data_IF_927695360098
#
_entry.id   IF_927695360098
#
_cell.length_a   1.000
_cell.length_b   1.000
_cell.length_c   1.000
_cell.angle_alpha   90.00
_cell.angle_beta   90.00
_cell.angle_gamma   90.00
#
_symmetry.space_group_name_H-M   'P 1'
#
loop_
_entity.id
_entity.type
_entity.pdbx_description
1 polymer ?
#
# COMPACT_ATOMS: atom_id res chain seq x y z
N UNK A 1 -12.97 24.09 -21.91
CA UNK A 1 -13.61 23.52 -22.60
C UNK A 1 -12.44 21.69 -22.93
N UNK A 2 -11.82 21.73 -23.78
CA UNK A 2 -10.66 20.76 -23.88
C UNK A 2 -10.05 19.91 -22.95
N UNK A 3 -9.34 20.90 -21.93
CA UNK A 3 -8.94 20.12 -20.71
C UNK A 3 -9.92 19.66 -19.97
N UNK A 4 -10.91 19.21 -20.09
CA UNK A 4 -11.81 19.03 -19.20
C UNK A 4 -12.21 17.80 -19.42
N UNK A 5 -12.04 17.24 -20.96
CA UNK A 5 -12.97 16.57 -22.17
C UNK A 5 -11.48 15.61 -21.88
N UNK A 6 -10.36 16.38 -21.79
CA UNK A 6 -8.88 15.16 -21.67
C UNK A 6 -9.42 14.70 -20.53
N UNK A 7 -9.42 15.27 -19.77
CA UNK A 7 -9.43 14.60 -18.01
C UNK A 7 -10.48 13.54 -18.12
N UNK A 8 -11.71 13.88 -18.26
CA UNK A 8 -12.44 13.04 -18.54
C UNK A 8 -12.55 11.57 -19.30
N UNK A 9 -11.75 11.56 -20.44
CA UNK A 9 -11.23 10.66 -21.60
C UNK A 9 -10.07 9.55 -20.38
N UNK A 10 -9.44 10.52 -19.83
CA UNK A 10 -7.88 9.64 -19.00
C UNK A 10 -9.24 8.79 -18.12
N UNK A 11 -9.81 9.24 -17.42
CA UNK A 11 -10.77 8.70 -16.42
C UNK A 11 -11.61 7.82 -16.22
N UNK A 12 -12.03 7.85 -18.00
CA UNK A 12 -12.52 6.93 -18.47
C UNK A 12 -11.60 5.61 -19.44
N UNK A 13 -10.61 5.76 -19.45
CA UNK A 13 -9.67 5.14 -20.38
C UNK A 13 -9.13 4.07 -18.92
N UNK A 14 -9.04 4.69 -18.03
CA UNK A 14 -8.42 4.30 -16.46
C UNK A 14 -9.57 3.58 -15.86
N UNK A 15 -10.61 3.42 -15.71
CA UNK A 15 -12.16 3.07 -15.84
C UNK A 15 -11.93 1.75 -16.31
N UNK A 16 -12.09 1.45 -17.49
CA UNK A 16 -12.18 1.07 -18.51
C UNK A 16 -10.81 -0.35 -18.68
N UNK A 17 -9.71 0.02 -18.47
CA UNK A 17 -8.35 -0.81 -17.63
C UNK A 17 -8.55 -1.13 -16.57
N UNK A 18 -9.19 -0.74 -15.31
CA UNK A 18 -9.67 -1.43 -13.92
C UNK A 18 -10.32 -2.45 -14.13
N UNK A 19 -11.29 -2.31 -14.95
CA UNK A 19 -12.83 -3.38 -15.46
C UNK A 19 -12.21 -4.06 -16.42
N UNK A 20 -11.25 -3.82 -17.05
CA UNK A 20 -10.31 -5.33 -18.30
C UNK A 20 -9.73 -6.04 -17.35
N UNK A 21 -8.58 -5.43 -16.46
CA UNK A 21 -7.97 -5.85 -15.54
C UNK A 21 -8.90 -6.89 -14.52
N UNK A 22 -10.03 -6.29 -13.68
CA UNK A 22 -11.22 -7.46 -12.96
C UNK A 22 -11.36 -8.21 -13.91
N UNK A 23 -11.61 -7.79 -14.85
CA UNK A 23 -12.50 -9.43 -16.07
C UNK A 23 -11.59 -10.57 -16.75
N UNK A 24 -10.25 -9.67 -16.52
CA UNK A 24 -9.18 -10.79 -16.84
C UNK A 24 -8.88 -11.66 -15.71
N UNK A 25 -8.83 -10.56 -14.47
CA UNK A 25 -8.42 -11.93 -13.27
C UNK A 25 -9.54 -12.39 -12.86
N UNK A 26 -10.81 -12.15 -12.97
CA UNK A 26 -11.96 -13.15 -13.31
C UNK A 26 -12.02 -14.16 -13.97
N UNK A 27 -11.55 -13.87 -15.25
CA UNK A 27 -11.45 -15.20 -16.35
C UNK A 27 -10.03 -15.81 -15.93
N UNK A 28 -9.27 -15.53 -15.30
CA UNK A 28 -7.75 -16.67 -14.82
C UNK A 28 -8.45 -17.42 -13.71
N UNK A 29 -9.49 -16.14 -12.92
CA UNK A 29 -9.82 -17.07 -11.60
C UNK A 29 -10.35 -18.11 -11.38
N UNK A 30 -11.74 -18.30 -12.83
CA UNK A 30 -12.16 -19.76 -13.21
C UNK A 30 -11.20 -20.91 -13.17
N UNK A 31 -9.73 -20.47 -13.15
CA UNK A 31 -8.46 -21.89 -13.14
C UNK A 31 -7.87 -21.34 -11.44
N UNK A 32 -8.52 -21.79 -10.76
CA UNK A 32 -7.70 -20.68 -9.41
C UNK A 32 -6.44 -21.00 -9.13
N UNK A 33 -6.56 -22.70 -9.66
CA UNK A 33 -5.32 -23.30 -9.28
C UNK A 33 -3.61 -22.74 -9.92
N UNK A 34 -4.21 -22.75 -11.59
CA UNK A 34 -3.00 -22.32 -12.67
C UNK A 34 -2.64 -20.87 -12.16
N UNK A 35 -3.63 -19.99 -11.60
CA UNK A 35 -3.41 -18.80 -11.06
C UNK A 35 -2.40 -18.29 -9.81
N UNK A 36 -2.95 -19.52 -8.61
CA UNK A 36 -2.44 -19.37 -7.86
C UNK A 36 -0.66 -19.94 -7.76
N UNK A 37 -0.55 -21.16 -8.90
CA UNK A 37 0.93 -21.28 -9.09
C UNK A 37 1.81 -20.05 -10.13
N UNK A 38 1.14 -19.76 -11.10
CA UNK A 38 2.01 -18.63 -11.49
C UNK A 38 2.08 -17.32 -10.44
N UNK A 39 1.42 -16.87 -9.71
CA UNK A 39 1.32 -15.81 -8.60
C UNK A 39 3.04 -16.03 -7.93
N UNK A 40 2.91 -17.60 -7.38
CA UNK A 40 3.65 -17.82 -6.20
C UNK A 40 5.14 -18.47 -6.99
N UNK A 41 5.24 -18.51 -8.57
CA UNK A 41 6.51 -18.70 -9.18
C UNK A 41 7.10 -17.61 -9.00
N UNK A 42 6.03 -16.60 -9.17
CA UNK A 42 6.43 -15.42 -9.47
C UNK A 42 6.71 -14.15 -8.27
N UNK A 43 6.38 -14.50 -7.20
CA UNK A 43 6.43 -14.05 -6.01
C UNK A 43 8.24 -14.81 -5.88
N UNK A 44 8.32 -16.10 -5.40
CA UNK A 44 9.50 -16.74 -5.43
C UNK A 44 10.61 -15.71 -6.49
N UNK A 45 10.41 -15.75 -7.25
CA UNK A 45 11.53 -15.12 -8.52
C UNK A 45 11.93 -13.77 -7.87
N UNK A 46 11.12 -12.96 -7.25
CA UNK A 46 11.23 -11.64 -7.68
C UNK A 46 11.75 -11.50 -5.83
N UNK A 47 11.70 -12.42 -5.11
CA UNK A 47 11.46 -12.72 -3.59
C UNK A 47 12.87 -12.00 -3.46
N UNK A 48 13.91 -12.52 -3.63
CA UNK A 48 15.44 -12.10 -3.34
C UNK A 48 15.55 -10.65 -3.77
N UNK A 49 15.50 -9.86 -4.83
CA UNK A 49 15.69 -8.96 -4.94
C UNK A 49 14.55 -7.62 -3.85
N UNK A 50 13.59 -8.04 -3.99
CA UNK A 50 12.79 -7.36 -3.34
C UNK A 50 13.28 -7.19 -1.55
N UNK A 51 13.80 -8.19 -1.27
CA UNK A 51 14.28 -8.14 0.47
C UNK A 51 15.86 -7.47 -0.10
N UNK A 52 16.74 -7.24 -0.95
CA UNK A 52 17.54 -6.55 -1.30
C UNK A 52 17.24 -5.02 -1.21
N UNK A 53 16.58 -4.74 -1.83
CA UNK A 53 16.04 -3.70 -1.92
C UNK A 53 15.47 -2.97 -0.78
N UNK A 54 14.49 -3.45 -0.09
CA UNK A 54 14.27 -3.03 1.36
C UNK A 54 15.16 -2.67 2.18
N UNK A 55 16.48 -3.86 1.99
CA UNK A 55 17.59 -3.05 3.22
C UNK A 55 18.32 -1.98 2.37
N UNK A 56 18.68 -2.27 1.40
CA UNK A 56 19.06 -1.14 0.70
C UNK A 56 18.40 0.12 1.16
N UNK A 57 17.07 0.62 0.79
CA UNK A 57 16.33 1.30 1.00
C UNK A 57 16.56 1.84 2.62
N UNK A 58 16.48 0.70 3.52
CA UNK A 58 16.42 1.35 4.95
C UNK A 58 18.00 1.89 5.16
N UNK A 59 18.77 1.36 4.94
CA UNK A 59 20.52 1.74 4.78
C UNK A 59 20.45 3.49 4.10
N UNK A 60 19.99 3.56 2.72
CA UNK A 60 19.19 4.82 2.64
C UNK A 60 19.20 6.20 3.63
N UNK A 61 18.09 5.47 4.18
CA UNK A 61 17.24 6.52 5.02
C UNK A 61 17.59 6.73 6.39
N UNK A 62 18.29 5.73 7.30
CA UNK A 62 19.30 5.88 7.87
C UNK A 62 20.47 6.97 7.83
N UNK A 63 20.49 6.85 6.67
CA UNK A 63 22.27 7.96 5.94
C UNK A 63 21.55 9.23 5.70
N UNK A 64 20.25 9.31 5.27
CA UNK A 64 19.50 10.61 5.26
C UNK A 64 19.47 10.96 6.94
N UNK A 65 18.76 10.15 7.46
CA UNK A 65 17.97 11.00 8.73
C UNK A 65 19.61 11.49 9.76
N UNK A 66 20.69 10.75 9.39
CA UNK A 66 21.67 11.24 10.18
C UNK A 66 22.67 12.79 9.58
N UNK A 67 21.88 12.41 8.36
CA UNK A 67 23.11 13.41 7.53
C UNK A 67 22.28 15.08 7.42
N UNK A 68 23.27 15.87 7.10
CA UNK A 68 22.62 17.40 7.28
C UNK A 68 20.60 17.12 6.07
N UNK A 69 20.84 15.95 5.52
CA UNK A 69 19.40 16.16 4.79
C UNK A 69 18.18 16.02 5.81
N UNK A 70 18.31 15.40 6.55
CA UNK A 70 17.68 14.69 7.69
C UNK A 70 16.86 16.36 8.63
N UNK A 71 17.45 17.36 8.42
CA UNK A 71 17.08 18.62 8.69
C UNK A 71 16.08 19.58 7.92
N UNK A 72 15.98 19.23 6.81
CA UNK A 72 15.10 19.49 5.78
C UNK A 72 13.67 19.24 6.43
N UNK A 73 12.87 20.57 6.35
CA UNK A 73 11.55 20.62 6.44
C UNK A 73 10.73 20.56 5.07
N UNK A 74 9.45 19.73 5.15
CA UNK A 74 8.62 19.69 4.49
C UNK A 74 8.12 20.80 3.74
N UNK A 75 7.47 21.41 3.32
CA UNK A 75 7.15 22.44 2.81
C UNK A 75 7.68 23.93 3.12
N UNK A 76 8.89 23.90 3.84
CA UNK A 76 9.88 24.87 3.74
C UNK A 76 10.26 25.77 5.06
N UNK A 77 10.60 26.44 5.60
CA UNK A 77 11.43 26.35 7.00
C UNK A 77 10.57 27.31 7.85
N UNK A 78 9.30 27.58 7.48
CA UNK A 78 7.98 28.22 8.48
C UNK A 78 6.90 27.37 8.29
N UNK A 79 7.14 26.06 7.90
CA UNK A 79 6.39 25.00 7.54
C UNK A 79 5.65 24.55 8.83
N UNK A 80 4.44 23.96 9.41
CA UNK A 80 3.75 23.95 10.67
C UNK A 80 3.30 22.43 10.23
N UNK A 81 3.15 21.56 11.29
CA UNK A 81 2.63 20.26 11.46
C UNK A 81 1.24 20.59 11.27
N UNK A 82 0.30 20.46 10.17
CA UNK A 82 -1.15 20.51 9.75
C UNK A 82 -2.42 19.35 10.64
N UNK A 83 -1.37 18.67 11.28
CA UNK A 83 -2.35 17.50 12.31
C UNK A 83 -1.50 17.25 13.37
N UNK A 84 -1.86 17.02 14.35
CA UNK A 84 -1.68 16.86 15.95
C UNK A 84 -0.80 15.67 15.85
N UNK A 85 -0.19 15.82 17.11
CA UNK A 85 0.39 14.47 16.91
C UNK A 85 -0.71 12.69 17.22
N UNK A 86 -1.55 13.03 17.62
CA UNK A 86 -2.42 11.68 18.13
C UNK A 86 -3.11 11.20 16.87
N UNK A 87 -2.90 12.30 15.93
CA UNK A 87 -4.10 12.19 14.66
C UNK A 87 -3.22 11.56 13.99
N UNK A 88 -2.22 12.44 13.65
CA UNK A 88 -0.32 11.48 12.95
C UNK A 88 -0.46 10.12 13.16
N UNK A 89 -0.75 10.00 14.62
CA UNK A 89 0.14 8.54 14.82
C UNK A 89 -1.46 7.53 14.95
N UNK A 90 -2.56 8.03 14.91
CA UNK A 90 -3.70 7.25 14.74
C UNK A 90 -3.60 6.55 13.46
N UNK A 91 -3.64 8.10 12.58
CA UNK A 91 -3.87 7.54 11.10
C UNK A 91 -2.80 6.65 11.04
N UNK A 92 -1.40 6.71 11.28
CA UNK A 92 -0.43 5.73 10.59
C UNK A 92 -0.64 4.33 11.23
N UNK A 93 -0.78 4.35 12.51
CA UNK A 93 -1.21 2.68 13.15
C UNK A 93 -2.85 2.31 12.93
N UNK A 94 -3.40 3.06 12.24
CA UNK A 94 -4.84 2.46 11.45
C UNK A 94 -4.58 1.61 10.02
N UNK A 95 -3.71 2.81 9.49
CA UNK A 95 -3.35 1.83 8.22
C UNK A 95 -2.43 1.03 8.06
N UNK A 96 -1.84 0.75 8.91
CA UNK A 96 -0.55 -0.24 9.20
C UNK A 96 -1.09 -0.99 9.83
N UNK A 97 -1.79 -1.26 10.94
CA UNK A 97 -2.11 -2.25 12.26
C UNK A 97 -3.23 -2.52 11.84
N UNK A 98 -4.34 -2.24 11.62
CA UNK A 98 -5.51 -2.65 11.27
C UNK A 98 -5.84 -4.24 11.01
N UNK A 99 -5.05 -4.98 9.96
CA UNK A 99 -5.06 -5.57 10.17
C UNK A 99 -3.81 -6.91 9.77
N UNK A 100 -2.78 -5.80 10.23
CA UNK A 100 -1.38 -6.30 10.15
C UNK A 100 -0.99 -7.08 11.64
N UNK A 101 -2.00 -6.32 12.30
CA UNK A 101 -1.62 -7.59 14.06
C UNK A 101 -2.55 -8.96 14.13
N UNK A 102 -3.09 -9.02 13.45
CA UNK A 102 -3.98 -10.48 13.37
C UNK A 102 -2.90 -11.61 12.06
N UNK A 103 -2.57 -10.78 10.87
CA UNK A 103 -1.90 -11.55 10.14
C UNK A 103 -0.39 -11.82 10.75
N UNK A 104 0.00 -10.81 11.46
CA UNK A 104 1.79 -11.08 12.33
C UNK A 104 1.42 -12.72 12.89
N UNK A 105 0.34 -12.85 13.69
CA UNK A 105 0.60 -14.06 14.64
C UNK A 105 -0.02 -15.25 13.36
N UNK A 106 -0.21 -14.98 12.15
CA UNK A 106 -0.52 -15.96 11.35
C UNK A 106 0.62 -16.48 10.64
N UNK A 107 1.33 -15.53 10.38
CA UNK A 107 2.77 -15.63 9.13
C UNK A 107 3.50 -16.34 9.98
N UNK A 108 3.57 -16.01 11.00
CA UNK A 108 4.65 -16.64 12.53
C UNK A 108 4.24 -18.10 12.55
N UNK A 109 3.49 -18.74 12.48
CA UNK A 109 3.28 -19.97 12.40
C UNK A 109 3.04 -20.77 10.68
N UNK A 110 3.23 -19.61 9.65
CA UNK A 110 3.47 -19.88 8.54
C UNK A 110 4.61 -20.22 8.04
N UNK A 111 5.58 -19.55 8.89
CA UNK A 111 6.91 -19.65 8.14
C UNK A 111 7.36 -20.97 9.14
N UNK A 112 6.74 -20.89 10.32
CA UNK A 112 7.37 -22.56 11.19
C UNK A 112 6.81 -23.70 10.01
N UNK A 113 5.53 -23.85 9.92
CA UNK A 113 5.21 -24.96 8.72
C UNK A 113 5.38 -25.12 7.74
N UNK A 114 6.10 -24.13 6.39
CA UNK A 114 5.59 -23.89 5.28
C UNK A 114 6.97 -23.16 4.68
N UNK A 115 8.05 -22.72 5.64
CA UNK A 115 9.17 -22.20 4.97
C UNK A 115 10.58 -22.96 5.44
N UNK A 116 11.18 -23.59 4.12
CA UNK A 116 12.14 -23.97 3.77
C UNK A 116 13.27 -23.81 5.04
N UNK A 117 13.37 -22.32 4.62
CA UNK A 117 14.32 -21.97 5.71
C UNK A 117 14.76 -21.97 7.05
N UNK A 118 13.68 -22.62 7.71
CA UNK A 118 13.42 -22.83 8.90
C UNK A 118 14.57 -24.51 9.09
N UNK A 119 14.79 -24.96 8.33
CA UNK A 119 15.72 -26.43 8.60
C UNK A 119 16.90 -26.03 7.87
N UNK A 120 17.33 -24.60 7.45
CA UNK A 120 18.50 -24.16 6.79
C UNK A 120 18.92 -23.78 7.70
N UNK A 121 18.75 -22.89 8.81
CA UNK A 121 19.80 -21.62 9.65
C UNK A 121 20.00 -22.52 11.19
N UNK A 122 20.62 -22.38 11.80
CA UNK A 122 21.13 -22.76 13.50
C UNK A 122 20.14 -22.09 14.12
N UNK A 123 19.38 -22.62 15.07
CA UNK A 123 18.53 -22.20 15.27
C UNK A 123 17.14 -23.12 16.16
N UNK A 124 16.56 -22.73 17.02
CA UNK A 124 15.27 -23.49 16.96
C UNK A 124 14.30 -23.06 16.06
N UNK A 125 13.15 -23.68 15.45
CA UNK A 125 12.28 -23.70 14.33
C UNK A 125 11.16 -22.18 14.98
N UNK A 126 11.02 -22.39 15.92
CA UNK A 126 9.98 -20.99 16.06
C UNK A 126 10.67 -19.62 16.45
N UNK A 127 12.07 -20.18 16.49
CA UNK A 127 13.14 -18.22 16.90
C UNK A 127 13.24 -17.78 15.16
N UNK A 128 13.13 -18.69 14.70
CA UNK A 128 13.60 -18.81 13.00
C UNK A 128 12.51 -18.25 12.74
N UNK A 129 11.28 -19.17 12.60
CA UNK A 129 10.06 -18.09 12.22
C UNK A 129 9.41 -17.45 12.68
N UNK A 130 9.53 -16.76 14.13
CA UNK A 130 9.84 -15.19 14.51
C UNK A 130 10.33 -14.26 13.71
N UNK A 131 11.80 -14.37 13.66
CA UNK A 131 12.96 -13.34 13.10
C UNK A 131 12.58 -13.07 11.52
N UNK A 132 11.62 -14.35 10.87
CA UNK A 132 11.58 -14.18 9.37
C UNK A 132 10.27 -13.16 9.10
N UNK A 133 8.94 -13.47 10.46
CA UNK A 133 7.88 -12.44 10.42
C UNK A 133 7.93 -11.06 10.83
N UNK A 134 9.52 -10.97 12.01
CA UNK A 134 9.73 -9.69 12.24
C UNK A 134 10.42 -9.00 11.36
N UNK A 135 11.25 -9.80 10.57
CA UNK A 135 11.87 -9.25 8.90
C UNK A 135 10.80 -8.74 7.86
N UNK A 136 9.51 -9.37 7.48
CA UNK A 136 8.37 -9.13 6.63
C UNK A 136 7.99 -7.82 7.30
N UNK A 137 7.50 -7.70 8.68
CA UNK A 137 6.75 -6.63 9.18
C UNK A 137 7.25 -5.45 9.93
N UNK A 138 8.40 -5.46 10.20
CA UNK A 138 9.27 -4.59 10.89
C UNK A 138 10.03 -3.44 9.74
N UNK A 139 11.21 -2.74 10.19
CA UNK A 139 12.09 -1.70 9.37
C UNK A 139 12.05 -2.10 7.73
N UNK A 140 11.73 -3.48 7.38
CA UNK A 140 12.07 -3.67 6.07
C UNK A 140 10.98 -3.30 5.25
N UNK A 141 10.16 -3.29 5.48
CA UNK A 141 8.23 -3.57 4.69
C UNK A 141 8.48 -1.48 4.92
N UNK A 142 8.54 -1.21 6.35
CA UNK A 142 7.87 0.14 6.27
C UNK A 142 8.89 1.28 5.37
N UNK A 143 10.47 0.61 5.64
CA UNK A 143 11.83 1.14 4.36
C UNK A 143 10.89 1.36 3.72
N UNK A 144 10.31 0.45 2.49
CA UNK A 144 9.63 0.70 1.33
C UNK A 144 9.35 2.05 1.36
N UNK A 145 8.00 1.76 2.17
CA UNK A 145 6.66 2.98 2.19
C UNK A 145 7.63 4.09 2.50
N UNK A 146 8.38 4.25 4.26
CA UNK A 146 9.04 5.67 3.93
C UNK A 146 10.01 6.28 2.73
N UNK A 147 10.68 5.51 2.64
CA UNK A 147 11.39 6.18 1.12
C UNK A 147 10.47 6.79 0.11
N UNK A 148 9.98 5.37 -0.76
CA UNK A 148 8.92 6.25 -1.27
C UNK A 148 7.85 7.46 -1.02
N UNK A 149 7.35 7.75 0.45
CA UNK A 149 6.51 8.67 0.93
C UNK A 149 7.49 9.86 1.14
N UNK A 150 8.67 9.52 1.30
CA UNK A 150 9.67 10.57 1.78
C UNK A 150 10.10 11.36 0.15
N UNK A 151 10.24 10.52 -0.81
CA UNK A 151 10.61 11.54 -2.34
C UNK A 151 9.63 12.30 -2.24
N UNK A 152 8.31 11.33 -2.22
CA UNK A 152 6.59 11.87 -3.28
C UNK A 152 6.97 12.99 -2.42
N UNK A 153 6.72 13.46 -0.80
CA UNK A 153 6.69 14.56 -0.05
C UNK A 153 7.84 15.33 -0.93
N UNK A 154 8.76 15.35 -0.74
CA UNK A 154 10.19 16.16 -1.22
C UNK A 154 9.44 17.12 -2.13
N UNK A 155 9.17 16.03 -3.26
CA UNK A 155 8.77 16.95 -4.82
C UNK A 155 7.93 17.65 -4.64
N UNK A 156 6.91 17.32 -3.72
CA UNK A 156 5.43 17.90 -4.02
C UNK A 156 5.75 19.68 -3.01
N UNK A 157 5.67 18.83 -1.58
CA UNK A 157 5.93 20.20 -0.73
C UNK A 157 7.25 21.31 -0.98
N UNK A 158 8.38 20.67 -0.96
CA UNK A 158 9.58 21.62 -1.40
C UNK A 158 9.76 22.20 -2.98
N UNK A 159 9.38 21.07 -3.58
CA UNK A 159 9.69 21.90 -5.26
C UNK A 159 8.22 21.89 -5.97
N UNK A 160 7.10 22.01 -5.06
CA UNK A 160 6.27 22.35 -5.63
C UNK A 160 5.20 21.17 -6.79
N UNK A 161 5.58 20.22 -6.85
CA UNK A 161 5.13 19.19 -8.32
C UNK A 161 4.20 18.36 -8.18
N UNK A 162 3.56 17.80 -8.65
CA UNK A 162 2.02 17.22 -8.57
C UNK A 162 2.52 15.81 -8.02
N UNK A 163 1.46 15.47 -6.80
CA UNK A 163 1.64 14.65 -6.12
C UNK A 163 1.84 13.15 -6.83
N UNK A 164 2.60 13.00 -7.84
CA UNK A 164 2.41 11.49 -8.56
C UNK A 164 3.93 11.47 -8.58
N UNK A 165 3.85 9.99 -8.77
CA UNK A 165 5.45 9.43 -8.79
C UNK A 165 6.30 9.79 -10.33
N UNK A 166 5.57 10.04 -11.09
CA UNK A 166 6.07 10.29 -12.73
C UNK A 166 6.38 11.61 -12.34
N UNK A 167 6.07 12.40 -11.10
CA UNK A 167 6.77 14.17 -11.23
C UNK A 167 7.91 13.88 -10.74
N UNK A 168 8.79 12.62 -10.10
CA UNK A 168 9.86 12.46 -9.38
C UNK A 168 10.74 12.50 -10.66
N UNK A 169 10.59 12.28 -11.83
CA UNK A 169 11.66 12.02 -12.75
C UNK A 169 11.84 13.65 -13.63
N UNK A 170 12.80 13.53 -14.49
CA UNK A 170 12.76 14.71 -15.10
C UNK A 170 12.25 15.10 -15.73
N UNK A 171 11.94 16.72 -16.24
CA UNK A 171 11.20 17.12 -17.89
C UNK A 171 11.44 16.31 -18.89
N UNK A 172 12.46 15.92 -19.40
CA UNK A 172 13.17 15.14 -20.13
C UNK A 172 12.49 13.91 -20.53
N UNK A 173 11.88 13.07 -19.56
CA UNK A 173 11.31 12.00 -19.97
C UNK A 173 10.52 11.87 -20.92
N UNK A 174 9.74 11.38 -21.49
CA UNK A 174 9.03 10.89 -22.51
C UNK A 174 7.14 11.47 -21.78
N UNK A 175 6.60 11.98 -22.29
CA UNK A 175 5.14 11.76 -21.78
C UNK A 175 4.46 10.60 -22.26
N UNK A 176 4.73 9.38 -22.73
CA UNK A 176 4.51 8.35 -22.57
C UNK A 176 5.28 7.31 -21.35
N UNK A 177 5.71 7.50 -21.50
CA UNK A 177 6.42 6.98 -20.20
C UNK A 177 6.20 7.27 -18.92
N UNK A 178 6.05 8.69 -18.73
CA UNK A 178 5.12 8.92 -17.40
C UNK A 178 4.22 8.70 -16.93
N UNK A 179 3.41 8.81 -17.85
CA UNK A 179 1.84 7.90 -18.47
C UNK A 179 2.10 6.48 -17.88
N UNK A 180 2.19 6.25 -18.49
CA UNK A 180 2.97 4.47 -18.07
C UNK A 180 3.23 4.05 -16.84
N UNK A 181 4.17 4.48 -15.73
CA UNK A 181 4.31 4.59 -14.51
C UNK A 181 3.38 5.34 -13.84
N UNK A 182 2.41 6.31 -14.48
CA UNK A 182 1.53 6.67 -13.31
C UNK A 182 -0.36 5.60 -13.41
N UNK A 183 -0.18 4.67 -14.55
CA UNK A 183 -0.78 3.54 -14.76
C UNK A 183 0.08 2.77 -13.98
N UNK A 184 0.81 1.95 -13.99
CA UNK A 184 1.46 1.09 -13.22
C UNK A 184 1.43 1.47 -11.78
N UNK A 185 1.42 2.25 -11.80
CA UNK A 185 1.13 3.07 -9.95
C UNK A 185 -0.35 2.76 -9.50
N UNK A 186 -0.87 3.08 -10.45
CA UNK A 186 -2.27 3.17 -9.82
C UNK A 186 -2.90 1.89 -10.01
N UNK A 187 -2.77 0.90 -10.95
CA UNK A 187 -2.76 -0.53 -10.80
C UNK A 187 -2.47 -0.90 -10.22
N UNK A 188 -1.09 -1.07 -9.31
CA UNK A 188 -0.47 -1.32 -8.10
C UNK A 188 -1.04 -1.09 -6.87
N UNK A 189 -1.66 -0.01 -6.21
CA UNK A 189 -2.09 0.99 -5.69
C UNK A 189 -3.64 -0.18 -5.16
N UNK A 190 -4.70 -0.18 -6.97
CA UNK A 190 -6.03 -0.99 -6.40
C UNK A 190 -5.64 -2.09 -6.07
N UNK A 191 -4.47 -3.24 -6.55
CA UNK A 191 -4.53 -4.35 -6.37
C UNK A 191 -3.98 -4.60 -5.32
N UNK A 192 -3.54 -3.76 -4.23
CA UNK A 192 -3.04 -3.98 -2.61
C UNK A 192 -4.40 -3.38 -2.08
N UNK A 193 -4.91 -2.43 -2.63
CA UNK A 193 -6.00 -2.52 -1.52
C UNK A 193 -6.93 -3.60 -1.71
N UNK A 194 -7.34 -4.13 -3.19
CA UNK A 194 -8.62 -5.11 -2.89
C UNK A 194 -7.83 -6.32 -2.44
N UNK A 195 -6.64 -6.55 -2.37
CA UNK A 195 -5.38 -7.65 -1.46
C UNK A 195 -6.17 -7.12 -0.20
N UNK A 196 -5.67 -6.05 0.69
CA UNK A 196 -5.98 -5.72 1.83
C UNK A 196 -7.30 -5.95 2.84
N UNK A 197 -8.55 -5.74 1.15
CA UNK A 197 -10.37 -5.74 1.74
C UNK A 197 -10.43 -7.08 1.82
N UNK A 198 -10.02 -7.82 0.58
CA UNK A 198 -10.02 -9.16 0.53
C UNK A 198 -9.92 -10.19 2.10
N UNK A 199 -8.94 -9.81 2.25
CA UNK A 199 -8.24 -10.44 3.66
C UNK A 199 -8.46 -10.23 5.00
N UNK A 200 -8.89 -8.91 4.85
CA UNK A 200 -10.37 -8.00 6.22
C UNK A 200 -11.34 -8.65 6.53
N UNK A 201 -12.09 -9.19 5.16
CA UNK A 201 -13.11 -9.98 5.35
C UNK A 201 -13.32 -10.79 5.42
N UNK A 202 -12.35 -12.21 5.19
CA UNK A 202 -11.94 -13.32 5.42
C UNK A 202 -11.79 -13.37 7.03
N UNK A 203 -10.82 -12.22 7.30
CA UNK A 203 -10.52 -12.39 8.97
C UNK A 203 -11.94 -12.35 9.63
N UNK A 204 -12.70 -11.28 9.22
CA UNK A 204 -13.86 -11.13 10.25
C UNK A 204 -14.68 -11.71 9.90
N UNK A 205 -14.86 -13.01 8.76
CA UNK A 205 -15.71 -14.34 8.86
C UNK A 205 -15.38 -15.17 9.20
N UNK A 206 -13.72 -15.45 9.63
CA UNK A 206 -13.28 -16.48 10.68
C UNK A 206 -13.49 -15.40 12.00
N UNK A 207 -13.24 -14.73 12.13
CA UNK A 207 -13.48 -14.24 13.78
C UNK A 207 -15.47 -14.23 14.32
N UNK A 208 -16.05 -14.03 12.96
CA UNK A 208 -17.59 -14.52 13.18
C UNK A 208 -17.98 -16.08 13.66
N UNK A 209 -17.55 -16.47 12.65
CA UNK A 209 -17.71 -17.90 13.05
C UNK A 209 -17.17 -18.28 14.51
N UNK A 210 -15.97 -17.86 14.56
CA UNK A 210 -15.52 -18.45 16.28
C UNK A 210 -15.92 -18.09 17.47
N UNK A 211 -16.40 -16.25 17.22
CA UNK A 211 -16.82 -15.92 18.21
C UNK A 211 -18.03 -15.64 18.29
N UNK A 212 -18.96 -15.57 17.75
CA UNK A 212 -20.65 -15.85 17.59
C UNK A 212 -21.16 -16.93 17.03
N UNK A 213 -20.10 -18.08 16.45
CA UNK A 213 -20.95 -19.21 15.74
C UNK A 213 -21.48 -18.36 14.45
N UNK A 214 -21.68 -17.67 14.15
CA UNK A 214 -22.55 -17.12 12.76
C UNK A 214 -21.10 -17.69 11.73
N UNK A 215 -21.50 -18.29 10.64
CA UNK A 215 -21.45 -18.43 8.84
C UNK A 215 -21.76 -16.93 8.39
N UNK A 216 -20.36 -16.06 8.44
CA UNK A 216 -21.01 -14.90 7.43
C UNK A 216 -20.78 -14.14 6.04
N UNK A 217 -21.57 -13.92 5.56
CA UNK A 217 -21.27 -14.24 4.18
C UNK A 217 -20.34 -13.00 3.89
N UNK A 218 -19.01 -13.76 3.22
CA UNK A 218 -18.13 -12.90 3.01
C UNK A 218 -18.33 -11.46 1.65
N UNK A 219 -19.11 -11.57 0.72
CA UNK A 219 -20.20 -10.91 0.13
C UNK A 219 -20.75 -9.44 0.40
N UNK A 220 -21.65 -10.32 1.43
CA UNK A 220 -22.45 -8.92 2.30
C UNK A 220 -21.39 -8.53 3.29
N UNK A 221 -20.35 -9.04 3.57
CA UNK A 221 -19.39 -8.04 4.28
C UNK A 221 -18.74 -7.16 3.47
N UNK A 222 -18.12 -7.52 2.33
CA UNK A 222 -17.56 -6.58 1.71
C UNK A 222 -18.24 -5.71 0.92
N UNK A 223 -19.49 -5.41 0.86
CA UNK A 223 -20.55 -4.39 0.42
C UNK A 223 -20.90 -3.63 1.41
N UNK A 224 -21.02 -3.98 2.61
CA UNK A 224 -21.29 -3.41 3.95
C UNK A 224 -19.73 -2.58 4.57
N UNK A 225 -18.77 -3.36 4.09
CA UNK A 225 -17.26 -2.22 4.44
C UNK A 225 -17.48 -1.31 3.05
N UNK A 226 -17.39 -1.53 1.66
CA UNK A 226 -17.28 -0.42 1.12
C UNK A 226 -18.48 0.40 1.09
N UNK A 227 -19.92 0.13 0.98
CA UNK A 227 -20.43 1.35 2.03
C UNK A 227 -20.12 2.22 2.59
N UNK A 228 -19.83 1.65 3.94
CA UNK A 228 -19.19 2.47 4.86
C UNK A 228 -18.01 3.29 4.49
N UNK A 229 -17.28 3.20 3.81
CA UNK A 229 -15.95 3.56 3.03
C UNK A 229 -16.71 4.70 2.08
N UNK A 230 -17.02 4.15 1.54
CA UNK A 230 -17.98 5.35 0.25
C UNK A 230 -18.59 6.74 1.30
N UNK A 231 -19.61 6.63 2.53
CA UNK A 231 -20.03 6.96 3.07
C UNK A 231 -18.93 7.94 3.60
N UNK A 232 -18.07 7.57 4.20
CA UNK A 232 -17.42 7.82 5.11
C UNK A 232 -16.52 9.02 4.24
N UNK A 233 -16.00 8.57 3.03
CA UNK A 233 -15.23 10.04 1.96
C UNK A 233 -16.12 10.85 1.67
N UNK A 234 -17.86 10.37 1.49
CA UNK A 234 -18.30 11.41 0.89
C UNK A 234 -18.73 12.59 2.19
N UNK A 235 -18.30 12.16 3.50
CA UNK A 235 -18.99 13.23 4.70
C UNK A 235 -18.02 14.09 4.62
N UNK A 236 -16.88 13.52 4.82
CA UNK A 236 -15.59 14.25 4.75
C UNK A 236 -15.21 14.94 3.98
N UNK A 237 -15.57 14.72 2.35
CA UNK A 237 -15.29 15.65 1.45
C UNK A 237 -16.39 17.05 1.27
N UNK A 238 -17.16 16.55 2.12
CA UNK A 238 -18.41 17.74 1.82
C UNK A 238 -18.07 18.56 3.40
N UNK A 239 -17.85 17.91 4.15
CA UNK A 239 -16.91 19.08 5.46
C UNK A 239 -16.27 20.66 5.15
N UNK A 240 -16.74 21.63 5.69
CA UNK A 240 -15.98 22.98 5.46
C UNK A 240 -14.35 22.75 5.25
N UNK A 241 -13.69 21.95 5.73
CA UNK A 241 -12.49 22.29 5.70
C UNK A 241 -11.71 21.91 4.05
N UNK A 242 -12.35 21.43 3.90
CA UNK A 242 -12.33 21.01 1.87
C UNK A 242 -11.93 22.74 1.63
N UNK A 243 -13.09 23.50 1.55
CA UNK A 243 -12.70 24.68 0.85
C UNK A 243 -11.30 25.40 1.58
N UNK A 244 -10.62 25.28 2.85
CA UNK A 244 -9.69 25.67 3.19
C UNK A 244 -8.30 25.16 2.54
N UNK A 245 -8.31 23.97 2.08
CA UNK A 245 -7.14 23.04 1.32
C UNK A 245 -7.47 23.83 0.03
N UNK A 246 -8.29 24.17 -0.82
CA UNK A 246 -8.51 24.26 -2.26
C UNK A 246 -8.47 25.61 -2.33
N UNK A 247 -8.73 26.67 -1.51
CA UNK A 247 -8.47 28.23 -1.63
C UNK A 247 -7.34 28.69 -1.02
N UNK A 248 -6.35 27.80 -0.89
CA UNK A 248 -4.80 28.02 -0.66
C UNK A 248 -3.83 27.47 -2.20
N UNK A 249 -4.33 26.49 -3.03
CA UNK A 249 -3.41 25.92 -4.07
C UNK A 249 -3.52 26.57 -5.45
#
# INVERSE_FOLDING_TARGET
MISKLKKNICSIIAFALIVLLLAVIAFIGLDSEAFGLFFKQTCIAVRGYVGSLCCLFLLILVILAVSKYGKIKLGGKDAKPEYSNFSWFSCLFMAGMGIGIMFYCQESLFHLHSNPYVGWVSGSPESIAYSLTLYDWTFNAWGLYAMLGLIIAYFHFNKGRELKISSIFPIRFSYVLRRAIDIVMALGIVAGLCTSLGLGVAQLCGGFKYVFHVNANPYILMMGICLIATWSVNVTTQHPYRKLLVNKA
#
